data_IF_019751714901
#
_entry.id   IF_019751714901
#
_cell.length_a   1.000
_cell.length_b   1.000
_cell.length_c   1.000
_cell.angle_alpha   90.00
_cell.angle_beta   90.00
_cell.angle_gamma   90.00
#
_symmetry.space_group_name_H-M   'P 1'
#
loop_
_entity.id
_entity.type
_entity.pdbx_description
1 polymer ?
#
# COMPACT_ATOMS: atom_id res chain seq x y z
N UNK A 1 1.58 -17.24 -1.50
CA UNK A 1 0.78 -16.27 -2.59
C UNK A 1 0.19 -16.73 -2.97
N UNK A 2 -1.29 -16.16 -3.12
CA UNK A 2 -2.50 -16.39 -3.80
C UNK A 2 -2.46 -15.82 -4.78
N UNK A 3 -2.62 -15.81 -5.91
CA UNK A 3 -2.60 -15.26 -7.34
C UNK A 3 -3.55 -15.36 -7.95
N UNK A 4 -4.64 -14.13 -8.53
CA UNK A 4 -5.84 -13.92 -9.48
C UNK A 4 -7.14 -14.61 -8.99
N UNK A 5 -7.28 -13.99 -7.30
CA UNK A 5 -8.45 -14.41 -6.10
C UNK A 5 -9.20 -13.78 -7.11
N UNK A 6 -10.69 -14.69 -7.39
CA UNK A 6 -11.64 -14.02 -7.77
C UNK A 6 -11.63 -14.27 -9.42
N UNK A 7 -10.45 -15.15 -10.16
CA UNK A 7 -10.68 -14.66 -11.13
C UNK A 7 -10.53 -16.37 -11.64
N UNK A 8 -10.57 -16.47 -13.14
CA UNK A 8 -9.71 -17.37 -13.66
C UNK A 8 -8.53 -18.15 -13.64
N UNK A 9 -8.16 -18.92 -13.89
CA UNK A 9 -6.23 -19.47 -14.07
C UNK A 9 -5.85 -18.95 -12.48
N UNK A 10 -6.81 -18.93 -11.55
CA UNK A 10 -6.02 -18.83 -10.15
C UNK A 10 -5.34 -19.91 -9.87
N UNK A 11 -4.03 -19.55 -9.06
CA UNK A 11 -2.71 -20.12 -9.20
C UNK A 11 -2.72 -19.73 -7.44
N UNK A 12 -1.74 -21.01 -6.61
CA UNK A 12 -1.35 -20.35 -5.14
C UNK A 12 0.01 -21.06 -5.34
N UNK A 13 1.09 -20.45 -4.73
CA UNK A 13 2.75 -20.45 -4.73
C UNK A 13 2.74 -20.02 -2.83
N UNK A 14 3.78 -21.19 -2.90
CA UNK A 14 4.31 -21.14 -1.56
C UNK A 14 6.34 -21.87 -1.93
N UNK A 15 7.27 -20.88 -0.87
CA UNK A 15 8.28 -21.53 -1.29
C UNK A 15 8.94 -21.74 0.22
N UNK A 16 9.68 -23.14 0.52
CA UNK A 16 9.75 -23.94 1.36
C UNK A 16 11.30 -24.21 1.16
N UNK A 17 12.01 -23.77 2.24
CA UNK A 17 13.95 -24.17 2.40
C UNK A 17 14.27 -23.74 0.99
N UNK A 18 13.77 -22.88 0.17
CA UNK A 18 14.11 -22.30 -1.65
C UNK A 18 13.57 -22.96 -2.52
N UNK A 19 12.72 -24.01 -2.06
CA UNK A 19 12.04 -24.62 -3.15
C UNK A 19 10.27 -24.04 -3.65
N UNK A 20 9.99 -24.21 -4.55
CA UNK A 20 9.31 -23.20 -4.99
C UNK A 20 8.02 -24.37 -5.44
N UNK A 21 6.70 -24.31 -4.58
CA UNK A 21 5.73 -25.24 -4.72
C UNK A 21 4.94 -24.00 -5.63
N UNK A 22 4.27 -24.53 -6.56
CA UNK A 22 2.97 -23.85 -7.38
C UNK A 22 2.06 -24.88 -7.92
N UNK A 23 0.78 -24.48 -7.90
CA UNK A 23 -0.76 -24.80 -7.57
C UNK A 23 -1.99 -24.38 -8.69
N UNK A 24 -1.97 -24.90 -9.95
CA UNK A 24 -2.88 -24.12 -10.29
C UNK A 24 -4.53 -24.22 -9.46
N UNK A 25 -4.97 -23.68 -8.64
CA UNK A 25 -6.31 -23.89 -7.69
C UNK A 25 -7.30 -22.88 -7.88
N UNK A 26 -8.91 -22.93 -7.75
CA UNK A 26 -9.59 -21.89 -7.77
C UNK A 26 -9.74 -21.13 -6.44
N UNK A 27 -9.41 -20.15 -6.30
CA UNK A 27 -9.82 -19.01 -5.12
C UNK A 27 -10.73 -17.82 -5.34
N UNK A 28 -11.76 -18.57 -5.44
CA UNK A 28 -12.80 -17.34 -5.83
C UNK A 28 -12.87 -15.69 -4.95
N UNK A 29 -12.39 -15.86 -3.67
CA UNK A 29 -12.34 -15.09 -3.02
C UNK A 29 -11.48 -15.43 -1.81
N UNK A 30 -10.85 -14.14 -0.56
CA UNK A 30 -10.06 -14.09 0.25
C UNK A 30 -9.98 -15.09 1.55
N UNK A 31 -11.60 -15.27 1.98
CA UNK A 31 -12.04 -16.51 2.83
C UNK A 31 -10.72 -18.03 2.12
N UNK A 32 -11.44 -18.19 1.04
CA UNK A 32 -10.45 -19.19 0.18
C UNK A 32 -9.10 -19.06 -0.12
N UNK A 33 -8.61 -17.63 0.25
CA UNK A 33 -6.85 -18.13 -0.15
C UNK A 33 -6.26 -18.05 1.37
N UNK A 34 -7.20 -17.84 2.20
CA UNK A 34 -6.56 -17.92 3.74
C UNK A 34 -7.02 -19.22 4.15
N UNK A 35 -7.79 -20.18 3.70
CA UNK A 35 -8.18 -21.28 3.96
C UNK A 35 -6.66 -22.01 3.29
N UNK A 36 -6.34 -21.96 1.55
CA UNK A 36 -5.48 -22.52 1.00
C UNK A 36 -3.96 -22.16 1.83
N UNK A 37 -3.69 -20.89 2.12
CA UNK A 37 -2.55 -20.90 2.78
C UNK A 37 -2.56 -21.41 4.28
N UNK A 38 -3.31 -21.34 5.14
CA UNK A 38 -3.25 -22.57 6.25
C UNK A 38 -3.21 -24.07 6.33
N UNK A 39 -3.66 -24.17 4.77
CA UNK A 39 -3.60 -25.72 4.79
C UNK A 39 -2.12 -26.08 4.42
N UNK A 40 -1.60 -24.71 3.59
CA UNK A 40 -0.16 -25.01 3.03
C UNK A 40 1.07 -25.25 4.39
N UNK A 41 0.42 -24.39 5.06
CA UNK A 41 1.55 -24.14 5.94
C UNK A 41 1.68 -25.04 6.78
N UNK A 42 0.41 -25.75 6.97
CA UNK A 42 0.32 -27.33 7.63
C UNK A 42 0.86 -28.32 7.11
N UNK A 43 0.40 -28.11 5.60
CA UNK A 43 1.26 -29.54 4.94
C UNK A 43 2.54 -29.65 4.73
N UNK A 44 3.16 -27.96 4.39
CA UNK A 44 5.38 -28.43 4.29
C UNK A 44 5.22 -28.44 6.20
N UNK A 45 4.58 -28.72 7.18
CA UNK A 45 5.25 -28.90 8.39
C UNK A 45 6.13 -27.42 9.01
N UNK A 46 4.64 -25.88 8.36
CA UNK A 46 5.89 -24.84 8.52
C UNK A 46 5.09 -23.98 9.96
N UNK A 47 3.32 -25.01 10.38
CA UNK A 47 3.20 -24.99 12.09
C UNK A 47 2.31 -26.20 11.53
N UNK A 48 1.86 -26.30 13.29
CA UNK A 48 1.14 -27.84 13.36
C UNK A 48 -0.03 -27.80 13.91
N UNK A 49 0.02 -26.24 14.43
CA UNK A 49 -1.45 -25.29 14.81
C UNK A 49 -1.80 -24.33 14.28
N UNK A 50 -2.72 -23.62 13.59
CA UNK A 50 -2.96 -22.13 13.28
C UNK A 50 -2.72 -21.59 14.67
N UNK A 51 -3.19 -22.25 15.54
CA UNK A 51 -2.64 -21.25 16.71
C UNK A 51 -1.35 -21.08 17.10
N UNK A 52 -0.77 -21.16 16.59
CA UNK A 52 0.62 -20.50 16.80
C UNK A 52 0.96 -19.39 15.69
N UNK A 53 -0.07 -19.42 15.13
CA UNK A 53 0.17 -17.74 14.66
C UNK A 53 -0.50 -16.76 15.51
N UNK A 54 0.58 -16.28 16.23
CA UNK A 54 -0.21 -15.05 17.38
C UNK A 54 -0.52 -13.93 16.80
N UNK A 55 -0.06 -13.43 15.60
CA UNK A 55 -0.44 -12.26 15.17
C UNK A 55 0.15 -11.82 13.70
N UNK A 56 -0.58 -11.30 13.01
CA UNK A 56 -0.50 -10.99 11.55
C UNK A 56 -0.55 -9.27 11.12
N UNK A 57 0.21 -8.82 10.06
CA UNK A 57 1.06 -7.85 9.76
C UNK A 57 -0.13 -7.65 8.31
N UNK A 58 -0.78 -6.70 8.08
CA UNK A 58 -1.37 -5.91 7.02
C UNK A 58 -0.61 -5.07 6.29
N UNK A 59 -0.71 -4.89 5.12
CA UNK A 59 0.14 -3.55 3.90
C UNK A 59 -1.07 -3.49 3.92
N UNK A 60 -1.52 -2.10 4.28
CA UNK A 60 -3.25 -0.95 3.62
C UNK A 60 -2.24 -0.10 2.50
N UNK A 61 -2.16 0.58 1.48
CA UNK A 61 -1.60 1.27 0.78
C UNK A 61 -2.41 2.93 1.42
N UNK A 62 -3.68 3.05 1.13
CA UNK A 62 -4.03 4.65 1.73
C UNK A 62 -4.40 4.59 3.23
N UNK A 63 -3.90 5.28 4.66
CA UNK A 63 -4.42 5.30 5.29
C UNK A 63 -4.78 6.79 6.05
N UNK A 64 -5.10 7.29 4.88
CA UNK A 64 -5.81 8.98 5.21
C UNK A 64 -5.18 9.75 6.23
N UNK A 65 -5.91 10.57 6.49
CA UNK A 65 -5.32 11.83 7.56
C UNK A 65 -6.13 10.94 8.80
N UNK A 66 -6.32 9.77 9.24
CA UNK A 66 -7.10 9.05 10.18
C UNK A 66 -5.88 8.32 10.81
N UNK A 67 -5.22 7.63 10.21
CA UNK A 67 -4.14 6.67 10.61
C UNK A 67 -2.75 7.27 10.92
N UNK A 68 -2.76 7.75 12.27
CA UNK A 68 -1.19 8.69 12.53
C UNK A 68 -0.05 7.43 13.15
N UNK A 69 -0.54 6.37 13.20
CA UNK A 69 0.25 5.35 13.50
C UNK A 69 -0.22 3.82 12.88
N UNK A 70 0.27 2.61 12.87
CA UNK A 70 0.10 1.80 12.76
C UNK A 70 -0.86 1.07 14.01
N UNK A 71 -1.75 0.34 13.02
CA UNK A 71 -3.23 0.48 14.50
C UNK A 71 -3.31 -1.24 14.65
N UNK A 72 -3.84 -1.56 15.76
CA UNK A 72 -4.30 -3.22 16.03
C UNK A 72 -5.83 -3.03 15.32
N UNK A 73 -5.97 -3.94 14.95
CA UNK A 73 -7.43 -4.23 13.84
C UNK A 73 -8.56 -4.61 14.72
N UNK A 74 -9.13 -4.05 15.23
CA UNK A 74 -11.07 -4.64 15.48
C UNK A 74 -11.77 -3.72 14.28
N UNK A 75 -13.23 -4.62 15.01
CA UNK A 75 -14.38 -4.18 13.97
C UNK A 75 -14.17 -2.17 13.28
N UNK A 76 -14.04 -1.53 14.17
CA UNK A 76 -13.91 -0.15 14.17
C UNK A 76 -13.57 0.20 12.96
N UNK A 77 -11.56 -0.12 13.74
CA UNK A 77 -10.62 -0.21 12.29
C UNK A 77 -10.70 -0.54 11.23
N UNK A 78 -10.95 -1.62 11.28
CA UNK A 78 -11.80 -2.57 9.89
C UNK A 78 -12.55 -1.41 9.05
N UNK A 79 -13.36 -1.15 9.90
CA UNK A 79 -14.40 -0.42 9.32
C UNK A 79 -13.58 0.96 8.05
N UNK A 80 -13.11 1.97 9.12
CA UNK A 80 -11.88 2.82 8.65
C UNK A 80 -11.09 2.48 7.38
N UNK A 81 -10.40 1.28 7.40
CA UNK A 81 -9.59 0.79 6.44
C UNK A 81 -10.20 0.56 5.39
N UNK A 82 -11.44 0.31 4.98
CA UNK A 82 -12.44 -0.22 4.10
C UNK A 82 -13.14 1.50 3.85
N UNK A 83 -13.22 2.03 4.73
CA UNK A 83 -13.86 3.45 4.27
C UNK A 83 -12.79 4.38 3.28
N UNK A 84 -11.64 4.27 3.41
CA UNK A 84 -10.53 4.58 2.64
C UNK A 84 -10.05 4.11 1.31
N UNK A 85 -11.39 3.61 1.68
CA UNK A 85 -11.09 2.91 -0.17
C UNK A 85 -11.45 3.89 -1.26
N UNK A 86 -12.00 5.34 -0.79
CA UNK A 86 -11.93 6.65 -1.44
C UNK A 86 -10.79 6.61 -2.10
N UNK A 87 -9.46 7.03 -1.03
CA UNK A 87 -8.59 7.04 -1.30
C UNK A 87 -7.46 5.92 -2.25
N UNK A 88 -8.16 4.96 -2.65
CA UNK A 88 -7.10 3.64 -2.54
C UNK A 88 -8.59 2.44 -3.34
N UNK A 89 -9.56 2.76 -3.83
CA UNK A 89 -10.68 1.77 -3.92
C UNK A 89 -9.99 0.45 -4.61
N UNK A 90 -8.80 0.30 -5.91
CA UNK A 90 -8.60 -1.17 -5.39
C UNK A 90 -7.99 -1.92 -4.83
N UNK A 91 -7.22 -1.05 -4.05
CA UNK A 91 -6.38 -2.09 -3.02
C UNK A 91 -7.12 -2.08 -1.16
N UNK A 92 -7.82 -0.69 -0.93
CA UNK A 92 -8.37 -0.86 0.58
C UNK A 92 -9.17 -1.70 1.01
N UNK A 93 -10.05 -1.52 -0.32
CA UNK A 93 -10.96 -2.75 0.21
C UNK A 93 -10.77 -4.02 -0.11
N UNK A 94 -9.90 -4.83 -0.80
CA UNK A 94 -9.49 -5.68 -0.94
C UNK A 94 -9.02 -6.34 0.10
N UNK A 95 -7.79 -5.39 1.09
CA UNK A 95 -7.40 -6.22 1.89
C UNK A 95 -8.35 -5.50 3.25
N UNK A 96 -9.34 -5.24 3.05
CA UNK A 96 -10.49 -5.19 4.45
C UNK A 96 -10.86 -6.43 4.38
N UNK A 97 -10.80 -7.40 3.05
CA UNK A 97 -11.69 -8.30 2.81
C UNK A 97 -10.71 -9.55 3.33
N UNK A 98 -9.55 -9.66 3.48
CA UNK A 98 -8.38 -10.70 3.49
C UNK A 98 -7.75 -10.23 5.01
N UNK A 99 -8.08 -8.76 5.62
CA UNK A 99 -8.45 -8.77 7.47
C UNK A 99 -9.18 -9.32 7.62
N UNK A 100 -10.45 -9.50 7.22
CA UNK A 100 -11.86 -10.05 7.14
C UNK A 100 -12.13 -11.20 7.57
N UNK A 101 -11.11 -11.88 6.56
CA UNK A 101 -11.24 -13.39 6.43
C UNK A 101 -9.65 -13.96 7.62
N UNK A 102 -9.03 -13.31 7.89
CA UNK A 102 -8.06 -13.58 8.66
C UNK A 102 -9.04 -13.38 10.68
N UNK A 103 -9.40 -12.67 10.77
CA UNK A 103 -9.94 -12.27 11.85
C UNK A 103 -10.85 -13.30 12.34
N UNK A 104 -11.91 -13.95 11.19
CA UNK A 104 -12.47 -15.17 11.10
C UNK A 104 -11.68 -16.34 11.63
N UNK A 105 -10.32 -16.64 10.62
CA UNK A 105 -10.11 -17.81 10.99
C UNK A 105 -8.80 -18.01 11.40
N UNK A 106 -8.42 -17.18 12.29
CA UNK A 106 -7.68 -17.12 13.93
C UNK A 106 -8.08 -15.61 14.65
N UNK A 107 -9.01 -15.96 14.82
CA UNK A 107 -9.25 -14.81 16.27
C UNK A 107 -8.72 -14.42 17.28
N UNK A 108 -7.63 -15.75 17.49
CA UNK A 108 -6.96 -15.05 18.95
C UNK A 108 -6.03 -14.39 18.48
N UNK A 109 -5.62 -14.40 17.17
CA UNK A 109 -4.07 -13.53 16.86
C UNK A 109 -4.47 -12.08 16.39
N UNK A 110 -3.35 -11.48 16.61
CA UNK A 110 -3.17 -9.96 16.93
C UNK A 110 -3.41 -9.45 15.57
N UNK A 111 -4.10 -8.63 15.11
CA UNK A 111 -3.77 -8.27 13.51
C UNK A 111 -3.40 -6.60 13.39
N UNK A 112 -2.50 -6.63 12.59
CA UNK A 112 -1.77 -5.40 13.02
C UNK A 112 -1.97 -4.09 11.47
N UNK A 113 -2.77 -2.76 11.27
CA UNK A 113 -2.56 -2.98 9.90
C UNK A 113 -1.29 -1.53 9.82
N UNK A 114 -0.58 -1.76 8.56
CA UNK A 114 0.42 -1.01 8.78
C UNK A 114 0.70 -0.16 7.31
N UNK A 115 0.09 1.13 7.03
CA UNK A 115 0.32 2.10 6.16
C UNK A 115 1.36 2.47 5.01
N UNK A 116 0.92 2.32 3.98
CA UNK A 116 2.21 3.26 2.89
C UNK A 116 2.66 4.56 3.48
N UNK A 117 1.43 5.10 3.71
CA UNK A 117 1.26 6.80 3.66
C UNK A 117 1.53 6.97 4.73
N UNK A 118 1.67 6.17 5.85
CA UNK A 118 1.81 7.09 7.18
C UNK A 118 3.18 7.70 7.64
N UNK A 119 4.34 7.19 6.63
CA UNK A 119 5.73 7.38 6.60
C UNK A 119 5.30 9.47 6.18
N UNK A 120 4.81 9.73 5.51
CA UNK A 120 4.55 10.77 5.10
C UNK A 120 3.36 11.65 5.55
N UNK A 121 2.99 11.33 6.65
CA UNK A 121 1.96 11.86 7.88
C UNK A 121 2.84 13.09 8.34
N UNK A 122 4.10 13.52 8.09
CA UNK A 122 5.10 13.88 8.98
C UNK A 122 5.48 15.68 8.08
N UNK A 123 4.41 15.33 6.60
CA UNK A 123 4.72 16.45 5.89
C UNK A 123 4.38 17.63 5.79
N UNK A 124 4.79 18.93 6.31
CA UNK A 124 4.15 20.10 6.34
C UNK A 124 3.28 20.69 5.33
N UNK A 125 2.04 21.30 5.78
CA UNK A 125 1.30 22.14 4.99
C UNK A 125 1.60 22.31 3.66
N UNK A 126 3.13 23.20 3.89
CA UNK A 126 3.38 23.69 2.15
C UNK A 126 3.87 22.41 1.38
N UNK A 127 4.24 20.85 1.85
CA UNK A 127 4.69 19.95 1.00
C UNK A 127 3.27 19.34 0.76
N UNK A 128 2.35 19.37 0.92
CA UNK A 128 1.24 18.82 1.20
C UNK A 128 0.17 19.49 0.23
N UNK A 129 0.08 20.41 0.35
CA UNK A 129 -1.11 20.77 -0.05
C UNK A 129 -0.79 21.58 -1.29
N UNK A 130 -1.95 20.87 -2.36
CA UNK A 130 -1.67 21.51 -4.10
C UNK A 130 -2.11 23.04 -3.68
N UNK A 131 -1.46 23.87 -5.00
CA UNK A 131 -1.75 25.09 -5.79
C UNK A 131 -3.21 25.21 -5.93
N UNK A 132 -4.77 24.61 -5.42
CA UNK A 132 -5.52 24.24 -5.75
C UNK A 132 -6.27 25.41 -4.71
N UNK A 133 -7.76 25.44 -5.28
CA UNK A 133 -8.72 26.22 -3.82
C UNK A 133 -8.62 25.11 -3.03
N UNK A 134 -8.58 25.79 -1.86
CA UNK A 134 -8.43 24.98 -0.46
C UNK A 134 -9.43 24.39 -0.03
N UNK A 135 -10.70 24.57 0.07
CA UNK A 135 -11.84 24.02 0.15
C UNK A 135 -11.90 21.96 -0.48
N UNK A 136 -10.78 22.02 -1.50
CA UNK A 136 -11.09 20.47 -1.98
C UNK A 136 -10.18 20.18 -1.17
N UNK A 137 -8.75 20.41 -0.50
CA UNK A 137 -8.75 19.82 0.61
C UNK A 137 -9.54 19.69 1.61
N UNK A 138 -10.32 20.40 2.18
CA UNK A 138 -11.45 20.37 3.18
C UNK A 138 -12.64 19.44 3.27
N UNK A 139 -12.74 19.63 1.60
CA UNK A 139 -13.96 18.58 1.67
C UNK A 139 -13.68 17.44 1.24
N UNK A 140 -12.67 16.91 0.16
CA UNK A 140 -12.32 16.06 -0.03
C UNK A 140 -10.51 15.41 0.17
N UNK A 141 -9.92 15.81 0.88
CA UNK A 141 -9.03 15.53 1.45
C UNK A 141 -7.80 15.63 0.37
N UNK A 142 -8.15 16.53 -0.59
CA UNK A 142 -7.27 16.69 -1.98
C UNK A 142 -6.33 17.09 -1.53
N UNK A 143 -4.53 16.19 -0.94
CA UNK A 143 -3.32 16.65 -0.66
C UNK A 143 -2.60 15.51 -1.39
N UNK A 144 -1.35 15.85 -1.00
CA UNK A 144 0.02 14.96 -1.12
C UNK A 144 -0.35 13.95 0.01
N UNK A 145 -0.37 12.67 0.03
CA UNK A 145 0.16 11.46 1.12
C UNK A 145 0.68 10.45 0.51
N UNK A 146 1.50 10.52 -0.77
CA UNK A 146 2.55 9.71 -0.86
C UNK A 146 2.40 8.29 -0.63
N UNK A 147 3.51 6.95 -0.88
CA UNK A 147 3.39 6.02 -0.62
C UNK A 147 4.83 5.48 -0.93
N UNK A 148 5.24 4.22 -0.78
CA UNK A 148 6.29 3.38 -0.11
C UNK A 148 6.84 3.96 0.78
N UNK A 149 5.83 4.52 2.20
CA UNK A 149 6.42 4.83 3.19
C UNK A 149 7.18 3.99 4.48
N UNK A 150 6.60 2.62 3.89
CA UNK A 150 6.85 1.36 4.90
C UNK A 150 8.36 1.71 4.26
N UNK A 151 8.61 1.34 3.39
CA UNK A 151 10.20 1.13 2.30
C UNK A 151 10.45 2.05 3.04
N UNK A 152 10.56 3.13 2.92
CA UNK A 152 11.56 4.68 3.17
C UNK A 152 11.77 4.42 4.20
N UNK A 153 10.60 4.03 5.44
CA UNK A 153 11.38 4.08 7.02
C UNK A 153 12.29 3.22 7.17
N UNK A 154 12.07 1.94 6.93
CA UNK A 154 12.93 0.89 6.64
C UNK A 154 14.38 1.17 5.90
N UNK A 155 14.43 1.60 4.92
CA UNK A 155 15.63 1.81 4.59
C UNK A 155 16.74 3.13 5.02
N UNK A 156 16.01 4.08 5.29
CA UNK A 156 16.19 5.20 6.09
C UNK A 156 16.47 4.69 7.63
N UNK A 157 16.01 4.32 8.07
CA UNK A 157 16.56 3.61 9.81
C UNK A 157 17.96 2.54 9.32
N UNK A 158 17.75 1.66 8.39
CA UNK A 158 19.46 0.96 7.90
C UNK A 158 20.48 2.14 7.68
N UNK A 159 19.89 2.85 6.90
CA UNK A 159 21.12 3.69 6.34
C UNK A 159 21.96 4.31 7.42
N UNK A 160 20.87 4.85 8.69
CA UNK A 160 21.54 5.50 9.82
C UNK A 160 22.58 4.58 10.73
N UNK A 161 22.07 3.18 10.61
CA UNK A 161 22.99 1.95 11.17
C UNK A 161 23.91 2.02 10.37
N UNK A 162 23.62 2.15 9.34
CA UNK A 162 25.53 1.85 8.80
C UNK A 162 26.29 2.90 8.69
N UNK A 163 25.74 3.91 8.49
CA UNK A 163 26.59 5.60 8.93
C UNK A 163 26.73 5.20 10.03
N UNK A 164 26.68 4.43 11.45
CA UNK A 164 26.73 4.80 12.77
C UNK A 164 26.62 5.80 13.57
N UNK A 165 25.30 6.70 12.98
CA UNK A 165 24.52 8.08 13.12
C UNK A 165 23.20 7.86 13.59
N UNK A 166 22.82 8.74 14.26
CA UNK A 166 21.53 8.64 14.42
C UNK A 166 20.91 9.77 13.49
N UNK A 167 19.56 8.94 13.40
CA UNK A 167 18.84 9.21 11.98
C UNK A 167 17.97 10.59 12.23
N UNK A 168 18.17 11.47 13.59
CA UNK A 168 18.20 12.59 13.77
C UNK A 168 18.71 13.76 13.52
N UNK A 169 20.11 12.80 12.91
CA UNK A 169 21.29 13.83 12.55
C UNK A 169 21.34 14.56 11.18
N UNK A 170 20.27 13.11 10.09
CA UNK A 170 20.81 12.98 8.79
C UNK A 170 19.63 13.26 7.97
N UNK A 171 20.03 13.79 6.63
CA UNK A 171 19.31 14.10 5.95
C UNK A 171 19.50 13.85 5.09
N UNK A 172 18.77 12.79 4.26
CA UNK A 172 19.18 11.81 3.04
C UNK A 172 17.62 11.71 2.17
N UNK A 173 18.06 11.12 0.63
CA UNK A 173 17.12 11.24 -0.02
C UNK A 173 17.07 9.76 -0.61
N UNK A 174 15.91 9.31 0.05
CA UNK A 174 15.69 7.85 -0.53
C UNK A 174 14.74 7.28 -1.93
N UNK A 175 15.81 6.73 -2.91
CA UNK A 175 15.13 6.49 -4.05
C UNK A 175 14.80 4.90 -3.65
N UNK A 176 13.48 4.75 -4.08
CA UNK A 176 12.82 3.40 -3.47
C UNK A 176 12.18 3.86 -5.70
N UNK A 177 13.17 2.47 -6.13
CA UNK A 177 13.13 2.29 -7.68
C UNK A 177 12.89 1.12 -7.99
N UNK A 178 11.19 0.42 -8.62
CA UNK A 178 10.53 -0.77 -9.20
C UNK A 178 9.65 -0.48 -9.79
N UNK A 179 8.65 -1.11 -10.67
CA UNK A 179 7.73 -1.12 -11.01
C UNK A 179 6.35 0.15 -10.56
N UNK A 180 6.69 0.48 -9.43
CA UNK A 180 6.65 1.91 -8.85
C UNK A 180 7.55 2.50 -7.94
N UNK A 181 7.60 4.00 -8.51
CA UNK A 181 9.35 4.40 -8.12
C UNK A 181 8.76 5.30 -7.19
N UNK A 182 9.30 6.07 -6.47
CA UNK A 182 9.18 7.33 -5.59
C UNK A 182 10.64 7.73 -5.03
N UNK A 183 10.76 9.05 -4.90
CA UNK A 183 11.49 9.28 -4.25
C UNK A 183 11.38 10.55 -3.18
N UNK A 184 12.14 10.39 -2.05
CA UNK A 184 11.70 11.11 -0.43
C UNK A 184 12.48 11.79 0.02
N UNK A 185 12.80 13.06 0.61
CA UNK A 185 13.58 13.64 0.99
C UNK A 185 13.02 13.31 2.89
N UNK A 186 14.22 12.78 3.17
CA UNK A 186 14.40 12.15 4.88
C UNK A 186 15.08 13.56 5.83
N UNK A 187 14.21 13.86 6.36
CA UNK A 187 15.10 15.07 7.68
C UNK A 187 14.55 14.89 9.10
N UNK A 188 15.88 14.30 9.54
CA UNK A 188 15.75 14.07 11.17
C UNK A 188 14.99 12.91 11.12
N UNK A 189 14.89 11.35 10.26
CA UNK A 189 13.85 10.95 10.61
C UNK A 189 12.67 10.86 9.88
N UNK A 190 12.39 11.73 9.73
CA UNK A 190 10.90 12.06 9.39
C UNK A 190 10.83 12.30 7.87
N UNK A 191 10.08 12.10 6.89
CA UNK A 191 9.46 12.80 5.83
C UNK A 191 9.15 14.18 5.08
N UNK A 192 10.28 14.58 4.77
CA UNK A 192 10.10 15.62 4.42
C UNK A 192 9.37 16.30 3.58
N UNK A 193 9.49 15.84 2.21
CA UNK A 193 8.87 15.78 1.01
C UNK A 193 9.21 14.23 0.59
N UNK A 194 8.37 13.57 -0.86
CA UNK A 194 7.83 12.91 -1.34
C UNK A 194 6.95 13.08 -2.55
N UNK A 195 7.94 12.12 -3.63
CA UNK A 195 7.54 12.05 -4.68
C UNK A 195 6.11 12.18 -5.27
N UNK A 196 5.52 11.06 -4.84
CA UNK A 196 3.90 10.46 -5.12
C UNK A 196 3.35 11.32 -4.48
N UNK A 197 2.42 11.82 -4.96
CA UNK A 197 1.13 12.78 -4.53
C UNK A 197 0.06 12.07 -3.68
N UNK A 198 -1.55 12.58 -3.94
CA UNK A 198 -2.51 12.49 -3.81
C UNK A 198 -2.69 10.96 -4.20
N UNK A 199 -2.01 10.44 -4.97
CA UNK A 199 -2.26 9.22 -5.62
C UNK A 199 -0.69 8.48 -5.98
N UNK A 200 -0.12 7.51 -6.41
CA UNK A 200 1.14 6.89 -6.58
C UNK A 200 1.24 7.27 -8.35
N UNK A 201 0.94 8.27 -8.89
CA UNK A 201 0.73 8.36 -10.35
C UNK A 201 2.53 9.71 -10.63
N UNK A 202 2.33 10.44 -9.43
CA UNK A 202 2.93 11.71 -9.77
C UNK A 202 4.42 11.44 -9.62
N UNK A 203 4.92 12.51 -10.16
CA UNK A 203 6.50 12.74 -10.27
C UNK A 203 7.24 12.20 -11.09
N UNK A 204 7.89 11.04 -10.98
CA UNK A 204 9.04 10.08 -11.94
C UNK A 204 8.02 9.26 -12.71
N UNK A 205 8.65 9.06 -13.99
CA UNK A 205 7.96 7.91 -14.47
C UNK A 205 8.53 6.72 -14.21
N UNK A 206 7.36 5.75 -14.24
CA UNK A 206 7.45 4.62 -13.83
C UNK A 206 6.86 3.31 -14.84
N UNK A 207 7.23 2.15 -14.94
CA UNK A 207 6.67 0.94 -15.60
C UNK A 207 5.45 0.68 -16.29
N UNK A 208 4.60 1.37 -16.06
CA UNK A 208 3.07 1.39 -16.32
C UNK A 208 2.50 2.95 -15.74
N UNK A 209 3.00 4.00 -15.32
CA UNK A 209 2.61 5.42 -15.33
C UNK A 209 3.62 6.57 -15.73
N UNK A 210 2.73 7.27 -16.16
CA UNK A 210 3.77 8.63 -16.53
C UNK A 210 4.54 9.21 -15.75
N UNK A 211 4.09 9.25 -14.77
CA UNK A 211 4.82 10.66 -13.80
C UNK A 211 4.14 11.45 -13.90
N UNK A 212 4.61 13.12 -13.47
CA UNK A 212 4.17 14.03 -14.31
C UNK A 212 4.08 14.51 -15.92
N UNK A 213 2.52 15.18 -15.80
CA UNK A 213 2.50 15.53 -17.19
C UNK A 213 1.95 17.19 -16.51
N UNK A 214 1.64 17.63 -17.86
CA UNK A 214 0.94 19.08 -18.03
C UNK A 214 -0.39 18.88 -17.80
N UNK A 215 -1.13 18.83 -16.59
CA UNK A 215 -2.30 18.88 -16.38
C UNK A 215 -4.04 19.16 -16.90
N UNK A 216 -2.93 19.92 -18.08
CA UNK A 216 -4.04 20.58 -19.39
C UNK A 216 -4.10 19.19 -20.46
N UNK A 217 -3.18 18.57 -20.75
CA UNK A 217 -2.93 17.78 -21.76
C UNK A 217 -3.82 16.55 -21.66
N UNK A 218 -4.47 16.17 -20.55
CA UNK A 218 -5.16 14.94 -19.87
C UNK A 218 -6.92 15.50 -21.19
N UNK A 219 -7.27 16.58 -20.49
CA UNK A 219 -8.53 17.23 -21.01
C UNK A 219 -8.26 17.30 -22.37
N UNK A 220 -6.96 17.52 -23.02
CA UNK A 220 -6.95 17.84 -24.33
C UNK A 220 -6.85 16.42 -25.20
N UNK A 221 -6.56 15.76 -24.73
CA UNK A 221 -5.98 14.41 -25.37
C UNK A 221 -7.69 13.71 -25.35
N UNK A 222 -8.61 13.59 -23.98
CA UNK A 222 -9.83 13.13 -23.74
C UNK A 222 -10.80 13.79 -24.79
N UNK A 223 -10.63 14.99 -25.44
CA UNK A 223 -11.61 15.53 -26.01
C UNK A 223 -10.68 15.36 -27.45
N UNK A 224 -10.03 15.29 -28.20
CA UNK A 224 -9.20 14.43 -29.45
C UNK A 224 -9.94 13.20 -29.76
N UNK A 225 -9.81 12.36 -28.40
CA UNK A 225 -10.38 10.88 -28.30
C UNK A 225 -11.79 10.59 -28.88
N UNK A 226 -12.36 11.25 -28.17
CA UNK A 226 -13.81 11.54 -28.00
C UNK A 226 -14.17 11.98 -29.42
N UNK A 227 -14.18 13.21 -30.00
CA UNK A 227 -14.24 13.21 -31.69
C UNK A 227 -13.83 12.30 -32.29
N UNK A 228 -12.65 11.63 -32.30
CA UNK A 228 -12.46 10.45 -33.03
C UNK A 228 -13.81 9.07 -33.13
N UNK A 229 -14.15 8.89 -32.08
CA UNK A 229 -15.23 7.93 -31.54
C UNK A 229 -16.49 8.49 -31.89
N UNK A 230 -16.87 9.34 -32.70
CA UNK A 230 -17.95 10.21 -32.99
C UNK A 230 -18.12 9.72 -34.70
N UNK A 231 -16.42 9.84 -35.48
CA UNK A 231 -16.07 10.09 -36.86
C UNK A 231 -16.08 8.35 -37.20
N UNK A 232 -16.31 7.32 -36.51
CA UNK A 232 -16.49 6.04 -36.71
C UNK A 232 -17.43 5.17 -36.28
#
# INVERSE_FOLDING_TARGET
MADRVGLDDSSFTIKVNGEKHQEKIAIPNSETAVTILLKKLKKYNLIDDPKEIIGIGHRIVAGGEEFKDSALVDQETLQKIYDLKQYAPLHNAVEADVIKAFMKFLPDAAEVAVFDTLFHQSLDPVHYLYSLPYKYYEKYGARKYGAHGISVRYISQKAAQILNRDIKDLKLIVCHLGSGASITAVKNGKSYDTSMGFTPVAEITMSSRSGDVDPSLLPFIMKKYEKRRHQH
#
